data_IF_481365239419
#
_entry.id   IF_481365239419
#
_cell.length_a   1.000
_cell.length_b   1.000
_cell.length_c   1.000
_cell.angle_alpha   90.00
_cell.angle_beta   90.00
_cell.angle_gamma   90.00
#
_symmetry.space_group_name_H-M   'P 1'
#
loop_
_entity.id
_entity.type
_entity.pdbx_description
1 polymer ?
#
# COMPACT_ATOMS: atom_id res chain seq x y z
N UNK A 1 7.21 -9.39 -6.69
CA UNK A 1 7.38 -9.90 -8.00
C UNK A 1 5.98 -10.51 -8.76
N UNK A 2 6.35 -8.95 -9.93
CA UNK A 2 5.09 -9.07 -10.75
C UNK A 2 5.55 -10.25 -11.55
N UNK A 3 4.18 -11.01 -11.56
CA UNK A 3 4.41 -12.17 -12.44
C UNK A 3 3.71 -11.86 -14.02
N UNK A 4 4.96 -12.02 -15.05
CA UNK A 4 4.24 -11.72 -16.52
C UNK A 4 3.67 -13.37 -16.48
N UNK A 5 2.68 -13.92 -16.95
CA UNK A 5 2.31 -14.91 -17.81
C UNK A 5 3.01 -15.47 -18.85
N UNK A 6 4.42 -15.82 -19.17
CA UNK A 6 4.49 -16.27 -19.98
C UNK A 6 6.04 -16.86 -20.07
N UNK A 7 6.16 -18.56 -20.32
CA UNK A 7 7.33 -19.21 -20.50
C UNK A 7 8.74 -19.20 -20.35
N UNK A 8 8.93 -20.52 -20.09
CA UNK A 8 10.60 -21.27 -20.07
C UNK A 8 11.25 -20.93 -19.01
N UNK A 9 11.89 -21.51 -18.07
CA UNK A 9 12.79 -22.53 -17.74
C UNK A 9 14.27 -21.26 -17.90
N UNK A 10 14.05 -21.46 -16.36
CA UNK A 10 15.45 -21.48 -16.04
C UNK A 10 15.56 -21.45 -14.03
N UNK A 11 15.59 -22.78 -13.87
CA UNK A 11 15.62 -22.55 -12.08
C UNK A 11 16.33 -21.46 -10.83
N UNK A 12 15.87 -20.57 -11.02
CA UNK A 12 16.80 -20.15 -10.29
C UNK A 12 16.64 -19.98 -8.99
N UNK A 13 17.79 -19.89 -8.32
CA UNK A 13 18.33 -20.33 -6.75
C UNK A 13 17.13 -19.35 -6.17
N UNK A 14 16.82 -20.57 -4.70
CA UNK A 14 15.63 -19.92 -3.65
C UNK A 14 16.11 -19.17 -3.52
N UNK A 15 16.14 -17.67 -3.73
CA UNK A 15 16.88 -16.54 -2.71
C UNK A 15 15.45 -16.55 -1.17
N UNK A 16 15.43 -16.62 -0.11
CA UNK A 16 14.67 -17.04 0.75
C UNK A 16 13.93 -16.04 0.69
N UNK A 17 12.72 -16.15 0.28
CA UNK A 17 11.59 -15.01 -0.06
C UNK A 17 11.72 -13.99 1.03
N UNK A 18 12.34 -12.74 -0.06
CA UNK A 18 12.36 -12.01 1.21
C UNK A 18 10.96 -10.91 0.73
N UNK A 19 10.70 -10.54 2.26
CA UNK A 19 9.12 -10.29 2.26
C UNK A 19 9.10 -9.11 1.54
N UNK A 20 8.34 -8.65 1.12
CA UNK A 20 8.06 -7.62 0.08
C UNK A 20 7.61 -6.40 1.15
N UNK A 21 7.97 -5.09 0.32
CA UNK A 21 7.83 -4.00 0.91
C UNK A 21 6.80 -2.59 -0.07
N UNK A 22 5.59 -2.15 0.83
CA UNK A 22 5.54 -0.74 -0.49
C UNK A 22 5.61 0.33 0.64
N UNK A 23 6.24 0.94 0.59
CA UNK A 23 6.51 2.42 1.15
C UNK A 23 6.08 3.30 0.32
N UNK A 24 4.85 4.15 1.75
CA UNK A 24 4.25 5.60 1.71
C UNK A 24 5.54 6.45 1.77
N UNK A 25 5.59 7.43 0.69
CA UNK A 25 6.44 8.91 1.27
C UNK A 25 6.10 9.66 0.26
N UNK A 26 6.32 10.80 0.19
CA UNK A 26 5.84 12.29 -0.54
C UNK A 26 6.56 12.78 -1.01
N UNK A 27 8.10 13.01 -0.64
CA UNK A 27 9.11 13.89 -1.13
C UNK A 27 10.41 13.57 -1.39
N UNK A 28 11.26 14.16 -2.15
CA UNK A 28 12.27 13.73 -2.62
C UNK A 28 12.88 13.58 -1.25
N UNK A 29 13.18 14.14 -0.08
CA UNK A 29 14.14 13.66 0.63
C UNK A 29 14.06 12.44 1.40
N UNK A 30 12.38 12.10 1.67
CA UNK A 30 12.23 10.64 2.30
C UNK A 30 12.74 9.39 1.09
N UNK A 31 12.94 9.76 -0.43
CA UNK A 31 13.24 8.96 -1.08
C UNK A 31 15.04 8.54 -0.91
N UNK A 32 15.35 10.07 -0.35
CA UNK A 32 16.98 10.29 -0.25
C UNK A 32 17.36 8.98 1.02
N UNK A 33 16.49 9.54 1.89
CA UNK A 33 16.46 9.08 3.95
C UNK A 33 15.85 7.62 3.29
N UNK A 34 15.20 6.79 2.55
CA UNK A 34 15.38 5.57 2.47
C UNK A 34 16.59 5.05 1.25
N UNK A 35 17.31 5.50 0.53
CA UNK A 35 18.21 5.39 -0.18
C UNK A 35 19.54 5.18 0.66
N UNK A 36 19.72 6.41 1.98
CA UNK A 36 20.65 6.41 2.72
C UNK A 36 20.31 5.05 3.39
N UNK A 37 19.49 5.25 4.25
CA UNK A 37 19.03 3.78 5.32
C UNK A 37 19.89 2.90 4.57
N UNK A 38 19.10 2.36 3.57
CA UNK A 38 19.65 0.88 2.96
C UNK A 38 20.93 1.03 2.65
N UNK A 39 22.04 2.02 1.97
CA UNK A 39 23.11 2.29 1.27
C UNK A 39 23.69 2.06 2.55
N UNK A 40 23.63 2.62 4.19
CA UNK A 40 24.44 2.54 4.99
C UNK A 40 24.50 1.38 6.00
N UNK A 41 23.37 0.63 5.96
CA UNK A 41 23.28 -1.32 6.29
C UNK A 41 23.28 -2.32 5.04
N UNK A 42 24.47 -3.25 5.10
CA UNK A 42 24.75 -4.45 4.74
C UNK A 42 23.31 -5.29 4.69
N UNK A 43 22.60 -5.34 5.78
CA UNK A 43 21.66 -6.19 6.37
C UNK A 43 20.46 -5.73 4.88
N UNK A 44 20.26 -4.37 5.73
CA UNK A 44 19.03 -3.47 4.31
C UNK A 44 19.51 -4.16 2.95
N UNK A 45 20.58 -4.04 2.85
CA UNK A 45 20.78 -3.80 1.25
C UNK A 45 20.78 -5.39 1.30
N UNK A 46 21.01 -6.54 1.73
CA UNK A 46 20.42 -8.16 1.39
C UNK A 46 19.08 -8.31 1.62
N UNK A 47 18.43 -7.88 2.60
CA UNK A 47 17.44 -8.24 3.18
C UNK A 47 15.96 -7.35 2.44
N UNK A 48 16.02 -6.07 2.31
CA UNK A 48 15.13 -5.28 2.07
C UNK A 48 14.70 -5.81 0.62
N UNK A 49 13.59 -5.65 0.51
CA UNK A 49 13.15 -5.80 -0.36
C UNK A 49 11.79 -4.57 -0.82
N UNK A 50 12.31 -4.00 -1.40
CA UNK A 50 11.37 -2.42 -1.14
C UNK A 50 10.70 -2.21 -2.96
N UNK A 51 9.40 -3.36 -3.11
CA UNK A 51 8.99 -3.52 -4.40
C UNK A 51 8.06 -2.13 -4.82
N UNK A 52 8.06 -1.57 -3.81
CA UNK A 52 7.57 -0.04 -4.27
C UNK A 52 7.31 1.23 -3.58
N UNK A 53 7.38 1.86 -3.77
CA UNK A 53 7.31 3.37 -2.84
C UNK A 53 6.19 4.14 -3.39
N UNK A 54 5.28 5.07 -2.84
CA UNK A 54 3.91 5.61 -3.13
C UNK A 54 3.81 6.74 -2.41
N UNK A 55 3.68 7.87 -3.42
CA UNK A 55 2.99 8.73 -3.32
C UNK A 55 1.75 9.10 -2.79
N UNK A 56 1.19 9.39 -1.70
CA UNK A 56 -0.22 8.67 -0.73
C UNK A 56 -0.69 10.52 -0.46
N UNK A 57 -2.12 10.46 -0.71
CA UNK A 57 -3.08 11.57 -0.10
C UNK A 57 -2.64 12.21 1.35
N UNK A 58 -2.52 11.22 1.87
CA UNK A 58 -2.14 11.13 3.40
C UNK A 58 -1.06 11.94 3.57
N UNK A 59 -0.31 12.92 2.24
CA UNK A 59 0.54 13.94 2.89
C UNK A 59 -0.47 14.95 3.48
N UNK A 60 -1.83 14.95 2.85
CA UNK A 60 -2.28 16.35 3.49
C UNK A 60 -2.94 15.97 5.04
N UNK A 61 -2.59 14.96 5.41
CA UNK A 61 -2.76 14.46 6.97
C UNK A 61 -1.56 15.05 8.05
N UNK A 62 -0.47 14.39 7.04
CA UNK A 62 1.08 14.26 7.39
C UNK A 62 1.58 15.42 7.57
N UNK A 63 1.71 16.10 6.33
CA UNK A 63 2.68 17.60 6.06
C UNK A 63 2.00 18.76 6.11
N UNK A 64 0.36 18.43 5.96
CA UNK A 64 -0.09 19.52 5.61
C UNK A 64 -1.21 19.95 6.53
N UNK A 65 -1.14 18.93 7.43
CA UNK A 65 -1.98 19.11 9.02
C UNK A 65 -3.40 18.58 8.62
N UNK A 66 -3.93 18.52 7.54
CA UNK A 66 -5.35 18.46 8.07
C UNK A 66 -5.57 17.21 8.69
N UNK A 67 -7.02 17.38 8.95
CA UNK A 67 -7.79 16.39 9.82
C UNK A 67 -8.09 15.00 8.84
N UNK A 68 -8.56 15.06 7.56
CA UNK A 68 -8.62 14.35 6.47
C UNK A 68 -7.85 14.11 5.15
N UNK A 69 -7.78 13.37 4.56
CA UNK A 69 -7.61 13.26 3.05
C UNK A 69 -8.43 14.08 1.74
N UNK A 70 -9.74 13.82 2.73
CA UNK A 70 -11.17 14.16 1.67
C UNK A 70 -10.59 15.97 1.72
N UNK A 71 -11.36 16.59 0.91
CA UNK A 71 -11.32 17.87 0.45
C UNK A 71 -12.76 18.49 -0.34
N UNK A 72 -13.01 19.74 -0.39
CA UNK A 72 -14.49 20.54 -0.59
C UNK A 72 -13.94 20.06 -2.63
N UNK A 73 -15.19 20.00 -3.32
CA UNK A 73 -15.10 19.81 -4.51
C UNK A 73 -14.59 20.99 -5.36
N UNK A 74 -14.54 22.23 -4.85
CA UNK A 74 -13.37 23.46 -5.18
C UNK A 74 -11.96 22.97 -5.14
N UNK A 75 -11.85 22.34 -3.96
CA UNK A 75 -10.17 22.05 -3.96
C UNK A 75 -9.47 20.58 -4.61
N UNK A 76 -10.55 20.12 -5.20
CA UNK A 76 -10.35 18.44 -5.90
C UNK A 76 -9.58 18.89 -6.72
N UNK A 77 -9.44 19.90 -7.71
CA UNK A 77 -8.48 20.20 -9.14
C UNK A 77 -7.36 20.46 -8.60
N UNK A 78 -6.94 21.66 -7.50
CA UNK A 78 -5.90 21.82 -6.91
C UNK A 78 -4.67 20.98 -6.19
N UNK A 79 -5.87 19.83 -5.73
CA UNK A 79 -5.57 18.63 -4.75
C UNK A 79 -4.80 17.78 -6.06
N UNK A 80 -5.32 17.03 -6.98
CA UNK A 80 -4.87 16.76 -8.37
C UNK A 80 -3.47 17.50 -8.62
N UNK A 81 -3.43 18.97 -8.61
CA UNK A 81 -2.29 18.92 -9.42
C UNK A 81 -0.79 19.44 -8.28
N UNK A 82 -1.75 19.28 -6.99
CA UNK A 82 -0.11 19.38 -5.34
C UNK A 82 0.22 17.59 -5.67
N UNK A 83 -0.26 16.14 -5.69
CA UNK A 83 -0.04 14.99 -6.25
C UNK A 83 0.52 14.94 -7.38
N UNK A 84 -0.04 15.35 -8.71
CA UNK A 84 1.18 15.12 -9.63
C UNK A 84 2.34 16.10 -9.55
N UNK A 85 2.71 16.95 -8.99
CA UNK A 85 4.34 17.68 -8.30
C UNK A 85 4.64 16.78 -7.70
N UNK A 86 4.43 16.29 -6.41
CA UNK A 86 5.07 15.43 -5.91
C UNK A 86 5.12 14.17 -6.59
N UNK A 87 4.29 13.38 -7.28
CA UNK A 87 4.65 12.45 -8.13
C UNK A 87 5.95 12.52 -8.81
N UNK A 88 5.92 13.64 -9.31
CA UNK A 88 6.91 14.47 -10.61
C UNK A 88 8.66 14.11 -10.07
N UNK A 89 8.63 14.89 -8.29
CA UNK A 89 9.63 15.12 -7.44
C UNK A 89 10.09 13.71 -6.91
N UNK A 90 9.08 13.00 -6.59
CA UNK A 90 9.46 11.76 -5.64
C UNK A 90 10.07 10.57 -7.05
N UNK A 91 9.66 10.92 -8.52
CA UNK A 91 10.42 10.03 -9.62
C UNK A 91 11.40 10.31 -10.08
N UNK A 92 11.84 11.68 -9.60
CA UNK A 92 12.48 12.22 -10.59
C UNK A 92 13.94 11.87 -9.35
N UNK A 93 13.88 11.52 -7.70
CA UNK A 93 14.80 11.02 -7.08
C UNK A 93 14.61 9.85 -7.01
N UNK A 94 13.74 8.79 -7.08
CA UNK A 94 13.61 7.42 -7.51
C UNK A 94 14.88 6.80 -8.48
N UNK A 95 14.61 7.55 -9.41
CA UNK A 95 15.55 7.28 -10.74
C UNK A 95 16.77 7.81 -10.21
N UNK A 96 17.20 8.55 -9.20
CA UNK A 96 18.30 9.21 -9.31
C UNK A 96 19.36 8.38 -7.71
N UNK A 97 18.28 7.76 -6.81
CA UNK A 97 18.75 6.86 -5.97
C UNK A 97 19.25 5.20 -6.29
N UNK A 98 17.99 4.70 -7.12
CA UNK A 98 18.15 3.65 -7.42
C UNK A 98 18.31 3.01 -8.87
N UNK A 99 19.94 2.73 -9.04
CA UNK A 99 20.15 2.30 -10.50
C UNK A 99 20.25 1.61 -11.04
N UNK A 100 20.13 0.24 -10.48
CA UNK A 100 19.71 -1.41 -10.51
C UNK A 100 18.54 -1.97 -10.71
N UNK A 101 18.06 -1.72 -9.00
CA UNK A 101 17.05 -1.74 -9.08
C UNK A 101 15.68 -1.35 -8.88
N UNK A 102 15.06 0.06 -9.70
CA UNK A 102 14.75 0.73 -8.90
C UNK A 102 12.82 0.30 -8.41
N UNK A 103 12.58 1.08 -7.33
CA UNK A 103 11.14 0.57 -6.95
C UNK A 103 9.97 0.78 -7.85
N UNK A 104 8.78 0.54 -7.91
CA UNK A 104 7.58 0.84 -9.02
C UNK A 104 7.06 2.12 -8.12
N UNK A 105 6.65 3.41 -9.05
CA UNK A 105 6.37 4.67 -8.31
C UNK A 105 4.86 4.13 -8.36
N UNK A 106 4.23 4.58 -7.20
CA UNK A 106 3.00 4.15 -7.44
C UNK A 106 2.57 5.77 -6.50
N UNK A 107 1.40 6.37 -7.80
CA UNK A 107 0.19 7.43 -7.83
C UNK A 107 -0.44 7.33 -6.75
N UNK A 108 -1.44 7.78 -5.80
CA UNK A 108 -2.32 7.40 -5.33
C UNK A 108 -3.56 8.65 -6.06
N UNK A 109 -4.47 8.27 -6.56
CA UNK A 109 -5.75 8.71 -7.16
C UNK A 109 -6.36 9.79 -5.64
N UNK A 110 -6.32 10.83 -5.91
CA UNK A 110 -6.50 11.54 -4.54
C UNK A 110 -8.40 12.15 -4.77
N UNK A 111 -8.98 12.32 -3.64
CA UNK A 111 -10.61 12.46 -3.47
C UNK A 111 -10.43 13.14 -5.01
N UNK A 112 -12.06 13.09 -5.25
CA UNK A 112 -12.37 13.69 -6.47
C UNK A 112 -11.93 12.77 -8.11
N UNK A 113 -10.61 12.48 -7.91
CA UNK A 113 -10.38 12.29 -9.12
C UNK A 113 -10.19 10.86 -9.69
N UNK A 114 -11.75 10.33 -8.83
CA UNK A 114 -11.88 8.54 -9.47
C UNK A 114 -13.42 8.73 -9.62
N UNK A 115 -14.47 10.02 -9.76
CA UNK A 115 -15.86 10.32 -9.88
C UNK A 115 -16.41 9.84 -10.95
N UNK A 116 -15.70 9.85 -11.97
CA UNK A 116 -16.36 9.10 -13.20
C UNK A 116 -15.01 8.50 -13.65
N UNK A 117 -15.39 7.72 -15.07
CA UNK A 117 -14.32 6.91 -16.32
C UNK A 117 -13.04 7.99 -16.94
N UNK A 118 -13.95 9.33 -17.28
CA UNK A 118 -13.21 10.07 -17.96
C UNK A 118 -12.56 11.06 -17.26
N UNK A 119 -12.79 11.63 -15.73
CA UNK A 119 -11.84 11.93 -14.93
C UNK A 119 -11.10 11.06 -14.34
N UNK A 120 -11.15 9.90 -14.21
CA UNK A 120 -10.61 9.12 -13.56
C UNK A 120 -8.82 8.45 -14.83
N UNK A 121 -9.43 8.68 -15.90
CA UNK A 121 -8.40 8.23 -16.93
C UNK A 121 -7.70 9.40 -17.22
N UNK A 122 -8.36 10.91 -17.07
CA UNK A 122 -7.65 11.98 -17.67
C UNK A 122 -6.45 12.34 -16.35
N UNK A 123 -7.15 11.86 -14.87
CA UNK A 123 -6.46 11.93 -13.76
C UNK A 123 -5.02 11.23 -14.18
N UNK A 124 -5.11 10.14 -14.12
CA UNK A 124 -4.06 8.59 -14.00
C UNK A 124 -3.54 8.74 -15.27
N UNK A 125 -3.76 9.40 -16.27
CA UNK A 125 -3.19 9.93 -17.05
C UNK A 125 -1.68 10.82 -16.88
N UNK A 126 -2.30 12.13 -16.35
CA UNK A 126 -1.81 13.22 -15.35
C UNK A 126 -0.86 12.45 -15.05
N UNK A 127 -1.12 11.50 -13.57
CA UNK A 127 -0.33 10.85 -12.66
C UNK A 127 1.24 9.95 -13.20
N UNK A 128 0.60 9.37 -14.51
CA UNK A 128 1.49 8.40 -15.36
C UNK A 128 2.57 9.65 -15.68
N UNK A 129 1.84 10.41 -16.40
CA UNK A 129 2.94 11.44 -17.17
C UNK A 129 3.65 12.37 -16.47
N UNK A 130 3.82 12.44 -14.92
CA UNK A 130 4.56 13.01 -13.54
C UNK A 130 5.40 11.19 -13.85
N UNK A 131 5.21 10.30 -14.17
CA UNK A 131 6.81 9.20 -13.84
C UNK A 131 5.93 7.94 -12.78
N UNK A 132 4.96 8.53 -12.58
CA UNK A 132 4.36 7.21 -11.98
C UNK A 132 3.86 5.77 -12.66
N UNK A 133 4.50 4.17 -12.22
CA UNK A 133 4.24 3.54 -13.24
C UNK A 133 2.81 2.52 -12.59
N UNK A 134 2.09 2.86 -11.73
CA UNK A 134 0.87 2.37 -11.11
C UNK A 134 0.26 3.64 -10.66
N UNK A 135 -1.30 3.44 -10.80
CA UNK A 135 -2.47 4.10 -10.21
C UNK A 135 -2.86 3.09 -8.83
N UNK A 136 -2.92 4.00 -7.71
CA UNK A 136 -3.87 3.36 -6.54
C UNK A 136 -5.13 4.12 -6.70
N UNK A 137 -6.04 2.83 -6.51
CA UNK A 137 -7.58 3.50 -6.38
C UNK A 137 -8.56 2.81 -5.21
N UNK A 138 -8.84 3.29 -4.48
CA UNK A 138 -9.91 3.20 -2.99
C UNK A 138 -10.61 2.40 -3.44
N UNK A 139 -11.52 1.52 -3.09
CA UNK A 139 -12.67 0.80 -3.49
C UNK A 139 -13.99 1.11 -2.50
N UNK A 140 -14.24 2.81 -2.98
CA UNK A 140 -15.46 3.11 -2.11
C UNK A 140 -16.63 2.62 -2.27
N UNK A 141 -16.97 2.24 -3.54
CA UNK A 141 -18.11 0.87 -4.21
C UNK A 141 -18.09 0.23 -5.39
N UNK A 142 -18.74 -0.11 -5.78
CA UNK A 142 -18.42 -1.65 -6.91
C UNK A 142 -18.69 -0.10 -8.26
N UNK A 143 -18.72 0.66 -8.55
CA UNK A 143 -18.68 1.82 -9.44
C UNK A 143 -16.86 1.86 -10.04
N UNK A 144 -16.67 1.86 -9.19
CA UNK A 144 -14.76 1.65 -9.03
C UNK A 144 -14.62 0.41 -9.96
N UNK A 145 -14.56 -0.44 -9.74
CA UNK A 145 -14.52 -1.90 -10.86
C UNK A 145 -14.81 -1.34 -12.37
N UNK A 146 -15.54 -0.57 -12.80
CA UNK A 146 -16.00 -0.25 -13.78
C UNK A 146 -14.46 0.89 -14.16
N UNK A 147 -14.18 1.67 -13.45
CA UNK A 147 -13.00 2.84 -13.03
C UNK A 147 -12.19 1.52 -13.80
N UNK A 148 -11.83 0.87 -12.83
CA UNK A 148 -10.10 -0.13 -13.04
C UNK A 148 -10.35 -1.01 -14.13
N UNK A 149 -11.36 -1.35 -14.63
CA UNK A 149 -11.70 -2.01 -16.05
C UNK A 149 -11.34 -0.62 -17.35
N UNK A 150 -12.07 0.47 -17.11
CA UNK A 150 -11.33 1.71 -18.14
C UNK A 150 -10.14 2.08 -17.97
N UNK A 151 -9.28 1.75 -17.09
CA UNK A 151 -7.56 2.00 -16.92
C UNK A 151 -7.11 1.12 -17.36
N UNK A 152 -7.22 -0.11 -17.08
CA UNK A 152 -6.60 -1.29 -17.43
C UNK A 152 -6.81 -1.68 -19.02
N UNK A 153 -8.00 -1.39 -19.37
CA UNK A 153 -8.13 -0.99 -21.67
C UNK A 153 -7.15 -0.06 -21.73
N UNK A 154 -6.86 0.85 -21.05
CA UNK A 154 -5.96 2.05 -21.80
C UNK A 154 -4.23 1.37 -20.75
N UNK A 155 -3.96 0.17 -20.75
CA UNK A 155 -2.91 -0.22 -20.20
C UNK A 155 -2.62 0.58 -19.16
N UNK A 156 -3.09 1.36 -18.41
CA UNK A 156 -2.85 1.80 -17.17
C UNK A 156 -2.81 0.81 -15.80
N UNK A 157 -2.01 0.28 -15.45
CA UNK A 157 -1.67 -0.42 -14.40
C UNK A 157 -2.37 -0.41 -13.23
N UNK A 158 -3.50 -1.10 -12.14
CA UNK A 158 -3.99 -0.28 -10.98
C UNK A 158 -3.77 -1.30 -9.82
N UNK A 159 -3.38 -0.69 -8.62
CA UNK A 159 -3.28 -1.34 -7.40
C UNK A 159 -4.84 -0.85 -6.79
N UNK A 160 -5.36 -2.32 -6.86
CA UNK A 160 -6.78 -1.26 -5.96
C UNK A 160 -6.48 -1.50 -4.52
N UNK A 161 -7.07 -0.60 -3.14
CA UNK A 161 -7.53 -0.49 -1.80
C UNK A 161 -8.79 -1.16 -1.44
N UNK A 162 -8.42 -2.34 -0.75
CA UNK A 162 -9.92 -3.46 -0.46
C UNK A 162 -9.47 -3.20 1.22
N UNK A 163 -10.44 -2.95 2.46
CA UNK A 163 -10.73 -2.53 3.75
C UNK A 163 -10.99 -1.57 3.82
N UNK A 164 -10.18 -0.98 5.06
CA UNK A 164 -10.64 0.07 5.09
C UNK A 164 -10.69 1.20 4.38
N UNK A 165 -11.05 2.26 3.86
CA UNK A 165 -11.18 3.28 2.42
C UNK A 165 -11.07 4.40 3.38
N UNK A 166 -10.25 5.05 3.50
CA UNK A 166 -10.46 6.44 4.34
C UNK A 166 -11.52 7.53 3.00
N UNK A 167 -11.21 7.40 2.12
CA UNK A 167 -11.71 8.02 1.09
C UNK A 167 -13.20 7.81 0.95
N UNK A 168 -13.50 6.41 1.39
CA UNK A 168 -14.76 6.28 1.41
C UNK A 168 -15.76 6.25 2.77
N UNK A 169 -15.33 6.98 4.02
CA UNK A 169 -15.97 6.82 5.02
C UNK A 169 -15.87 6.10 5.79
N UNK A 170 -15.70 4.66 5.79
CA UNK A 170 -15.21 3.41 6.85
C UNK A 170 -14.57 4.34 7.79
N UNK A 171 -15.39 3.30 9.34
CA UNK A 171 -14.54 3.40 10.55
C UNK A 171 -13.97 2.15 10.73
N UNK A 172 -12.72 1.81 11.26
CA UNK A 172 -12.37 0.78 11.92
C UNK A 172 -11.78 -0.36 10.92
N UNK A 173 -11.63 -1.52 12.13
CA UNK A 173 -11.10 -2.75 11.16
C UNK A 173 -12.67 -3.60 10.41
N UNK A 174 -12.32 -4.38 9.48
CA UNK A 174 -13.23 -4.70 8.89
C UNK A 174 -12.57 -6.09 8.50
N UNK A 175 -13.83 -7.35 7.93
CA UNK A 175 -13.67 -8.39 8.17
C UNK A 175 -13.52 -9.23 9.36
N UNK A 176 -14.31 -8.48 10.16
CA UNK A 176 -14.57 -9.45 11.53
C UNK A 176 -15.49 -10.13 11.41
N UNK A 177 -16.67 -10.20 11.03
CA UNK A 177 -17.40 -11.41 11.00
C UNK A 177 -17.16 -12.23 9.10
N UNK A 178 -17.68 -13.19 9.31
CA UNK A 178 -17.84 -13.57 8.23
C UNK A 178 -18.82 -13.35 6.89
N UNK A 179 -20.04 -12.54 7.18
CA UNK A 179 -20.24 -11.87 6.16
C UNK A 179 -19.63 -10.53 5.54
N UNK A 180 -18.38 -10.10 6.32
CA UNK A 180 -17.66 -9.20 6.15
C UNK A 180 -16.32 -9.81 5.42
N UNK A 181 -16.14 -11.03 5.80
CA UNK A 181 -14.98 -11.71 5.17
C UNK A 181 -15.40 -11.71 3.38
N UNK A 182 -16.78 -12.72 3.50
CA UNK A 182 -17.21 -13.13 2.08
C UNK A 182 -17.42 -11.39 1.51
N UNK A 183 -17.65 -10.78 1.57
CA UNK A 183 -17.85 -8.96 0.31
C UNK A 183 -16.44 -8.60 0.42
N UNK A 184 -15.54 -8.67 1.27
CA UNK A 184 -14.27 -8.09 0.95
C UNK A 184 -13.57 -9.78 -0.31
N UNK A 185 -13.79 -10.79 -0.47
CA UNK A 185 -13.53 -12.02 -0.73
C UNK A 185 -14.35 -11.32 -2.17
N UNK A 186 -15.66 -11.32 -2.71
CA UNK A 186 -15.97 -10.61 -3.62
C UNK A 186 -15.59 -9.52 -4.26
N UNK A 187 -15.40 -8.35 -3.30
CA UNK A 187 -14.50 -7.02 -4.03
C UNK A 187 -12.93 -7.54 -4.62
N UNK A 188 -12.36 -8.21 -4.12
CA UNK A 188 -10.95 -8.71 -4.37
C UNK A 188 -10.78 -9.25 -6.00
N UNK A 189 -12.16 -10.38 -6.11
CA UNK A 189 -12.56 -11.21 -7.15
C UNK A 189 -12.28 -10.48 -8.19
N UNK A 190 -13.60 -9.15 -7.90
CA UNK A 190 -14.09 -8.63 -8.80
C UNK A 190 -12.63 -6.99 -9.40
N UNK A 191 -12.27 -6.77 -7.70
CA UNK A 191 -10.71 -5.95 -8.51
C UNK A 191 -10.05 -6.79 -9.48
N UNK A 192 -9.93 -7.99 -9.71
CA UNK A 192 -9.25 -9.07 -10.43
C UNK A 192 -9.70 -9.20 -12.11
N UNK A 193 -10.98 -9.34 -11.73
CA UNK A 193 -11.82 -9.13 -13.10
C UNK A 193 -11.73 -8.02 -13.75
N UNK A 194 -11.65 -6.58 -13.00
CA UNK A 194 -11.83 -5.25 -13.46
C UNK A 194 -9.98 -5.10 -14.27
N UNK A 195 -9.53 -5.96 -13.97
CA UNK A 195 -7.85 -6.12 -14.38
C UNK A 195 -6.88 -4.83 -13.27
N UNK A 196 -6.80 -5.29 -12.52
CA UNK A 196 -6.28 -4.83 -11.18
C UNK A 196 -5.11 -5.81 -11.07
N UNK A 197 -3.93 -5.01 -10.68
CA UNK A 197 -2.74 -5.87 -11.12
C UNK A 197 -2.05 -6.31 -9.04
N UNK A 198 -2.89 -5.08 -8.27
CA UNK A 198 -2.15 -5.66 -6.93
C UNK A 198 -2.95 -5.02 -5.81
N UNK A 199 -2.69 -5.55 -4.94
CA UNK A 199 -3.66 -5.16 -4.07
C UNK A 199 -3.09 -4.01 -2.69
N UNK A 200 -3.85 -3.11 -2.02
CA UNK A 200 -3.28 -2.79 -0.47
C UNK A 200 -5.01 -3.29 0.47
N UNK A 201 -3.81 -3.73 1.28
CA UNK A 201 -5.85 -4.79 2.24
C UNK A 201 -5.01 -3.68 3.58
N UNK A 202 -6.23 -2.70 3.76
CA UNK A 202 -5.93 -2.26 5.12
C UNK A 202 -6.62 -2.61 6.22
N UNK A 203 -6.52 -2.19 7.64
CA UNK A 203 -7.11 -3.22 8.65
C UNK A 203 -8.20 -3.96 8.66
N UNK A 204 -7.45 -5.38 8.03
CA UNK A 204 -8.55 -6.43 7.76
C UNK A 204 -8.27 -7.15 8.89
N UNK A 205 -9.36 -8.32 9.24
CA UNK A 205 -8.56 -9.12 10.74
C UNK A 205 -7.71 -10.34 9.57
N UNK A 206 -6.86 -10.55 10.09
CA UNK A 206 -5.53 -11.65 10.14
C UNK A 206 -6.25 -12.92 9.08
N UNK A 207 -6.68 -13.56 9.60
CA UNK A 207 -7.54 -14.64 8.86
C UNK A 207 -8.15 -14.35 7.62
N UNK A 208 -8.80 -13.17 7.61
CA UNK A 208 -9.48 -12.98 5.97
C UNK A 208 -8.09 -12.02 5.10
N UNK A 209 -7.19 -11.85 5.67
CA UNK A 209 -6.30 -11.02 5.01
C UNK A 209 -5.27 -12.41 4.54
N UNK A 210 -5.06 -13.43 5.54
CA UNK A 210 -4.37 -14.64 4.97
C UNK A 210 -5.19 -15.54 3.78
N UNK A 211 -6.70 -15.47 4.38
CA UNK A 211 -7.05 -16.37 3.18
C UNK A 211 -7.05 -15.72 1.96
N UNK A 212 -6.84 -14.20 1.69
CA UNK A 212 -7.03 -13.51 0.26
C UNK A 212 -5.17 -13.43 -0.21
N UNK A 213 -4.81 -13.82 0.61
CA UNK A 213 -2.98 -13.36 -0.17
C UNK A 213 -2.17 -15.15 -0.11
N UNK A 214 -2.66 -15.69 0.69
CA UNK A 214 -2.07 -17.34 1.17
C UNK A 214 -2.05 -18.25 0.25
N UNK A 215 -2.35 -17.86 -0.72
CA UNK A 215 -3.34 -18.62 -2.54
C UNK A 215 -2.37 -18.29 -3.76
N UNK A 216 -2.26 -19.57 -4.28
CA UNK A 216 -1.50 -19.45 -5.64
C UNK A 216 -2.21 -17.87 -7.03
N UNK A 217 -3.00 -18.24 -6.88
CA UNK A 217 -4.24 -17.24 -7.41
C UNK A 217 -4.17 -16.05 -7.18
N UNK A 218 -3.72 -15.74 -6.00
CA UNK A 218 -3.51 -14.46 -5.41
C UNK A 218 -2.80 -13.08 -6.33
N UNK A 219 -3.98 -12.40 -6.40
CA UNK A 219 -2.80 -10.72 -6.77
C UNK A 219 -1.97 -10.39 -5.62
N UNK A 220 -0.70 -9.80 -6.27
CA UNK A 220 0.32 -9.55 -5.06
C UNK A 220 -0.72 -8.31 -4.28
N UNK A 221 -0.17 -8.50 -3.33
CA UNK A 221 -0.88 -7.94 -1.76
C UNK A 221 -0.05 -7.17 -0.48
N UNK A 222 -0.14 -5.78 -0.33
CA UNK A 222 0.30 -5.26 0.47
C UNK A 222 -0.57 -4.74 1.67
N UNK A 223 0.11 -5.39 2.96
CA UNK A 223 -0.81 -5.31 3.69
C UNK A 223 -0.73 -4.01 4.75
N UNK A 224 -1.46 -3.46 5.60
CA UNK A 224 -0.89 -1.86 6.72
C UNK A 224 -2.51 -2.51 7.90
N UNK A 225 -1.39 -2.94 9.08
CA UNK A 225 -2.50 -3.14 10.44
C UNK A 225 -3.24 -4.36 10.29
N UNK A 226 -2.81 -5.08 9.24
CA UNK A 226 -3.71 -6.11 8.79
C UNK A 226 -3.22 -7.77 8.85
N UNK A 227 -1.88 -7.53 10.07
CA UNK A 227 -0.68 -8.76 10.26
C UNK A 227 -0.20 -9.41 8.92
N UNK A 228 0.29 -10.40 9.21
CA UNK A 228 0.86 -10.95 8.58
C UNK A 228 0.65 -11.88 7.52
N UNK A 229 1.44 -12.68 6.79
CA UNK A 229 0.87 -13.66 5.58
C UNK A 229 2.13 -13.94 4.73
N UNK A 230 2.41 -15.11 4.64
CA UNK A 230 3.47 -16.17 4.19
C UNK A 230 3.71 -15.71 2.67
N UNK A 231 2.84 -15.27 1.89
CA UNK A 231 3.29 -14.88 0.64
C UNK A 231 2.67 -13.66 0.26
N UNK A 232 2.67 -12.59 0.97
CA UNK A 232 1.98 -10.93 1.02
C UNK A 232 2.93 -9.93 1.30
N UNK A 233 3.33 -9.00 0.50
CA UNK A 233 3.97 -7.75 1.10
C UNK A 233 3.36 -7.04 2.82
N UNK A 234 3.97 -5.98 2.97
CA UNK A 234 3.71 -5.27 4.11
C UNK A 234 3.74 -3.47 3.40
N UNK A 235 2.38 -2.88 3.47
CA UNK A 235 2.74 -1.00 4.16
C UNK A 235 2.93 -0.87 4.78
N UNK A 236 3.78 0.18 4.62
CA UNK A 236 5.04 1.09 5.41
C UNK A 236 4.66 2.11 5.47
N UNK A 237 4.61 3.16 6.14
CA UNK A 237 4.41 4.52 6.40
C UNK A 237 6.09 5.36 6.91
N UNK A 238 6.74 6.20 5.96
CA UNK A 238 7.57 6.55 6.46
C UNK A 238 7.67 8.02 7.56
N UNK A 239 6.18 8.31 7.27
CA UNK A 239 5.79 9.47 8.49
C UNK A 239 6.04 8.70 9.86
N UNK A 240 5.37 7.34 9.97
CA UNK A 240 5.07 6.51 11.08
C UNK A 240 5.96 6.10 11.55
N UNK A 241 6.94 5.81 10.91
CA UNK A 241 8.75 5.46 11.30
C UNK A 241 9.44 6.75 12.46
N UNK A 242 8.83 8.11 12.12
CA UNK A 242 9.49 8.62 12.64
C UNK A 242 8.90 9.42 14.12
N UNK A 243 7.29 9.86 13.86
CA UNK A 243 6.49 10.30 14.23
C UNK A 243 5.53 9.35 15.56
N UNK A 244 5.32 9.69 16.48
CA UNK A 244 4.20 8.61 17.37
C UNK A 244 2.73 9.30 17.02
N UNK A 245 2.02 8.35 17.23
CA UNK A 245 0.16 8.53 16.89
C UNK A 245 -0.11 9.32 18.13
N UNK A 246 -1.21 10.13 17.99
CA UNK A 246 -1.90 10.79 19.33
C UNK A 246 -2.23 10.33 20.06
N UNK A 247 -2.09 8.55 20.14
CA UNK A 247 -2.98 7.53 20.88
C UNK A 247 -2.01 6.56 21.36
N UNK A 248 -2.59 5.69 21.86
CA UNK A 248 -1.56 4.35 22.27
C UNK A 248 -2.06 3.35 21.24
N UNK A 249 -1.17 2.59 20.91
CA UNK A 249 -1.41 1.92 19.61
C UNK A 249 -0.29 1.27 19.53
N UNK A 250 -0.58 0.11 20.09
CA UNK A 250 0.61 -0.89 20.61
C UNK A 250 0.99 -1.33 19.00
N UNK A 251 0.27 -1.45 17.68
CA UNK A 251 0.68 -1.96 16.17
C UNK A 251 1.03 -0.97 15.70
N UNK A 252 1.51 -0.23 16.24
CA UNK A 252 2.59 1.08 15.48
C UNK A 252 3.83 0.92 15.64
N UNK A 253 4.59 1.70 14.48
CA UNK A 253 5.71 1.58 14.62
C UNK A 253 6.91 1.70 15.64
N UNK A 254 7.35 0.48 16.31
CA UNK A 254 7.92 0.98 17.24
C UNK A 254 9.54 2.24 17.48
N UNK A 255 9.94 2.32 15.99
CA UNK A 255 10.50 3.24 15.82
C UNK A 255 10.50 5.03 16.06
N UNK A 256 8.80 5.34 16.05
CA UNK A 256 8.76 6.49 16.66
C UNK A 256 8.78 6.94 17.18
N UNK A 257 9.59 7.79 17.65
CA UNK A 257 10.10 8.57 18.87
C UNK A 257 10.10 9.72 19.46
N UNK A 258 9.33 10.98 18.02
CA UNK A 258 8.89 11.69 18.32
C UNK A 258 7.69 12.28 18.28
N UNK A 259 7.22 13.81 18.75
CA UNK A 259 6.08 14.58 18.40
C UNK A 259 6.13 15.40 17.39
N UNK A 260 4.76 14.88 16.89
CA UNK A 260 4.58 15.96 15.29
C UNK A 260 4.57 17.35 15.28
N UNK A 261 4.43 17.73 16.56
CA UNK A 261 5.19 19.25 17.50
C UNK A 261 6.44 19.57 16.82
N UNK A 262 7.46 18.98 16.61
CA UNK A 262 8.83 18.52 16.68
C UNK A 262 8.75 18.86 14.68
N UNK A 263 8.09 18.86 13.80
CA UNK A 263 7.73 19.15 12.23
C UNK A 263 7.77 20.58 12.27
N UNK A 264 8.74 21.02 11.54
CA UNK A 264 9.54 20.10 10.22
C UNK A 264 10.90 20.29 10.96
N UNK A 265 11.52 20.52 11.79
CA UNK A 265 12.94 20.99 11.94
C UNK A 265 13.44 19.68 12.55
N UNK A 266 12.68 18.35 12.34
CA UNK A 266 13.15 17.26 13.57
C UNK A 266 13.55 16.35 11.78
N UNK A 267 12.26 16.63 10.94
CA UNK A 267 11.91 16.03 9.79
C UNK A 267 12.92 16.22 8.66
N UNK A 268 14.21 15.86 9.05
CA UNK A 268 15.69 15.87 7.89
C UNK A 268 16.06 14.78 7.49
N UNK A 269 16.77 14.40 5.82
CA UNK A 269 17.09 13.29 5.67
C UNK A 269 18.01 12.25 6.43
N UNK A 270 18.65 12.79 7.46
CA UNK A 270 19.39 11.54 8.42
C UNK A 270 18.26 10.97 9.43
N UNK A 271 17.68 11.71 10.13
CA UNK A 271 16.72 11.24 10.88
C UNK A 271 15.92 10.23 10.91
N UNK A 272 15.10 10.35 9.23
CA UNK A 272 13.96 9.45 8.41
C UNK A 272 15.24 8.46 8.05
N UNK A 273 15.96 8.67 8.14
CA UNK A 273 17.19 7.35 7.40
C UNK A 273 17.28 6.36 8.70
N UNK A 274 17.77 6.88 9.69
CA UNK A 274 18.09 6.20 10.86
C UNK A 274 16.34 5.49 11.47
N UNK A 275 15.52 5.95 11.37
CA UNK A 275 14.60 5.68 11.84
C UNK A 275 13.72 4.85 10.74
N UNK A 276 13.76 5.21 9.63
CA UNK A 276 13.18 3.85 8.68
C UNK A 276 13.71 2.81 8.58
N UNK A 277 14.94 2.90 8.34
CA UNK A 277 16.28 1.62 8.49
C UNK A 277 16.24 0.96 9.23
N UNK A 278 15.91 1.64 10.72
CA UNK A 278 15.10 0.38 11.96
C UNK A 278 14.02 -0.27 12.08
N UNK A 279 13.14 0.35 11.26
CA UNK A 279 11.62 -0.11 10.65
C UNK A 279 11.90 -1.54 9.62
N UNK A 280 12.41 -0.80 9.11
CA UNK A 280 12.84 -1.61 7.50
C UNK A 280 13.14 -3.06 8.66
N UNK A 281 14.87 -3.20 8.88
CA UNK A 281 15.42 -4.02 9.76
C UNK A 281 14.07 -4.73 10.46
N UNK A 282 13.16 -4.39 11.61
CA UNK A 282 11.98 -5.20 12.09
C UNK A 282 11.54 -5.63 11.23
N UNK A 283 11.19 -5.25 10.29
CA UNK A 283 9.92 -5.97 8.81
C UNK A 283 10.96 -7.04 8.23
N UNK A 284 11.67 -6.85 7.95
CA UNK A 284 12.82 -7.54 7.01
C UNK A 284 13.27 -8.98 8.04
N UNK A 285 13.22 -8.75 9.43
CA UNK A 285 13.58 -9.94 10.26
C UNK A 285 12.38 -10.37 10.62
N UNK A 286 10.60 -10.03 10.33
CA UNK A 286 9.80 -10.44 10.68
C UNK A 286 9.41 -10.44 12.11
N UNK A 287 9.94 -8.99 12.31
CA UNK A 287 9.43 -8.86 14.05
C UNK A 287 8.17 -7.92 13.93
N UNK A 288 8.14 -7.21 12.74
CA UNK A 288 7.15 -6.09 12.37
C UNK A 288 6.43 -5.91 11.48
N UNK A 289 5.22 -5.79 10.97
CA UNK A 289 4.26 -5.64 12.18
C UNK A 289 3.90 -6.82 12.77
N UNK A 290 2.87 -6.27 14.09
CA UNK A 290 2.35 -7.19 14.82
C UNK A 290 1.08 -7.50 14.51
N UNK A 291 0.98 -9.00 14.46
CA UNK A 291 -0.88 -9.21 14.27
C UNK A 291 -1.78 -8.64 15.40
N UNK A 292 -2.56 -8.11 14.81
CA UNK A 292 -3.98 -7.87 15.92
C UNK A 292 -4.60 -9.12 16.03
N UNK A 293 -5.45 -9.11 17.52
CA UNK A 293 -6.17 -10.61 17.98
C UNK A 293 -7.41 -10.33 16.65
N UNK A 294 -7.50 -11.69 16.48
CA UNK A 294 -8.84 -11.78 15.73
C UNK A 294 -9.92 -11.55 16.56
N UNK A 295 -10.87 -11.88 16.08
CA UNK A 295 -12.51 -11.71 16.42
C UNK A 295 -13.44 -12.93 16.22
N UNK A 296 -12.67 -13.87 15.29
CA UNK A 296 -13.30 -15.18 14.73
C UNK A 296 -13.35 -16.43 16.31
N UNK A 297 -13.83 -16.81 16.41
CA UNK A 297 -14.27 -17.92 16.94
C UNK A 297 -13.47 -19.14 16.09
N UNK A 298 -12.98 -20.62 16.75
CA UNK A 298 -12.33 -21.61 16.10
C UNK A 298 -12.87 -22.24 15.28
N UNK A 299 -13.99 -22.11 14.64
CA UNK A 299 -14.93 -23.18 13.99
C UNK A 299 -14.93 -21.98 12.27
N UNK A 300 -15.14 -20.24 12.85
CA UNK A 300 -14.83 -19.30 11.86
C UNK A 300 -13.71 -19.66 11.30
N UNK A 301 -12.58 -19.37 11.82
CA UNK A 301 -11.36 -19.81 11.74
C UNK A 301 -10.90 -20.92 10.51
N UNK A 302 -11.38 -21.72 10.96
CA UNK A 302 -11.41 -22.89 10.34
C UNK A 302 -11.75 -22.85 8.56
N UNK A 303 -13.17 -22.23 8.82
CA UNK A 303 -14.06 -21.71 7.60
C UNK A 303 -13.04 -21.05 7.02
N UNK A 304 -12.78 -20.00 7.03
CA UNK A 304 -11.65 -19.12 6.32
C UNK A 304 -10.41 -19.42 5.59
N UNK A 305 -9.49 -20.35 6.33
CA UNK A 305 -8.62 -21.39 6.22
C UNK A 305 -9.38 -22.29 4.53
N UNK A 306 -9.96 -22.96 4.77
CA UNK A 306 -10.42 -24.16 4.20
C UNK A 306 -11.08 -23.09 2.92
N UNK A 307 -11.83 -21.91 2.80
CA UNK A 307 -12.10 -21.14 2.20
C UNK A 307 -11.06 -20.91 0.59
N UNK A 308 -11.37 -21.15 -0.29
CA UNK A 308 -10.21 -20.12 -1.12
C UNK A 308 -11.03 -18.87 -2.38
N UNK A 309 -11.07 -17.84 -1.51
CA UNK A 309 -11.59 -16.70 -2.46
C UNK A 309 -11.41 -16.14 -3.44
N UNK A 310 -10.51 -17.02 -4.40
CA UNK A 310 -10.33 -16.51 -5.82
C UNK A 310 -10.65 -17.44 -6.49
N UNK A 311 -11.62 -18.93 -6.20
CA UNK A 311 -11.81 -19.82 -7.14
C UNK A 311 -13.38 -20.41 -6.08
N UNK A 312 -13.43 -20.48 -4.89
CA UNK A 312 -14.56 -20.70 -4.53
C UNK A 312 -15.97 -19.43 -4.90
N UNK A 313 -16.95 -20.15 -5.76
CA UNK A 313 -18.35 -18.79 -6.38
C UNK A 313 -18.75 -19.11 -4.69
N UNK A 314 -19.61 -20.03 -4.50
CA UNK A 314 -20.32 -20.15 -3.45
C UNK A 314 -20.19 -19.08 -1.93
N UNK A 315 -21.46 -18.60 -1.53
CA UNK A 315 -21.31 -17.76 -0.21
C UNK A 315 -22.21 -18.53 0.30
N UNK A 316 -22.04 -19.34 1.25
CA UNK A 316 -22.64 -19.92 2.27
C UNK A 316 -24.05 -18.86 3.02
#
# INVERSE_FOLDING_TARGET
>A
MFISKAGNGTLLSIEPARQPIKLNLYRDYEVRALALAIADSPFLQMAASIDCVMVSDSYLMTHLGRSSTRVSEGEQPLLLDMMVNLVREVASEVRRSFDTHPPFIIADMPDGSTRDKTIALTSASRMIDAGADVVKIEVCNEAIFDIVSALSAQNIRVMTHLGYTPQGGQSGRVGTTLAEAFTLFKEARNACDAGADSLVIEKVDEFVHRALVDRPESLPSYAIFSGKSANGGQSLNVWDSVFRPGFEARYFPPTASYDVASYPDIYQVPVIADHLGRLLKLTAMGEFPLSPPSRFKAEERRTLQQYNPWLDQEVF
#
